data_IF_891561759275
#
_entry.id   IF_891561759275
#
_cell.length_a   1.000
_cell.length_b   1.000
_cell.length_c   1.000
_cell.angle_alpha   90.00
_cell.angle_beta   90.00
_cell.angle_gamma   90.00
#
_symmetry.space_group_name_H-M   'P 1'
#
loop_
_entity.id
_entity.type
_entity.pdbx_description
1 polymer ?
#
# COMPACT_ATOMS: atom_id res chain seq x y z
N UNK A 1 17.46 -12.24 -1.31
CA UNK A 1 15.91 -11.47 -2.06
C UNK A 1 15.16 -11.25 -0.88
N UNK A 2 14.65 -10.26 -0.71
CA UNK A 2 13.06 -10.54 0.08
C UNK A 2 12.09 -11.03 -0.65
N UNK A 3 11.33 -11.57 0.11
CA UNK A 3 10.24 -12.48 -0.92
C UNK A 3 8.89 -11.76 -0.17
N UNK A 4 7.49 -11.49 -0.79
CA UNK A 4 6.27 -10.79 -0.90
C UNK A 4 5.10 -11.49 -0.99
N UNK A 5 4.27 -11.62 -0.09
CA UNK A 5 2.72 -11.69 -0.27
C UNK A 5 1.31 -11.18 -0.61
N UNK A 6 1.04 -11.09 -1.55
CA UNK A 6 -0.45 -10.76 -1.61
C UNK A 6 -1.49 -11.98 -1.85
N UNK A 7 -2.53 -11.21 -2.07
CA UNK A 7 -3.96 -12.27 -2.41
C UNK A 7 -4.20 -12.35 -4.22
N UNK A 8 -3.11 -11.99 -5.09
CA UNK A 8 -3.02 -12.42 -6.34
C UNK A 8 -3.47 -13.52 -6.55
N UNK A 9 -3.90 -14.23 -7.30
CA UNK A 9 -3.79 -15.60 -7.70
C UNK A 9 -3.61 -15.84 -9.49
N UNK A 10 -2.78 -15.81 -10.09
CA UNK A 10 -2.27 -16.03 -11.62
C UNK A 10 -2.60 -14.91 -12.19
N UNK A 11 -2.02 -13.75 -11.44
CA UNK A 11 -2.44 -12.69 -12.17
C UNK A 11 -1.03 -11.92 -12.62
N UNK A 12 -0.54 -12.12 -14.05
CA UNK A 12 0.33 -11.51 -14.72
C UNK A 12 1.15 -10.13 -14.50
N UNK A 13 2.27 -10.06 -14.23
CA UNK A 13 2.66 -8.56 -14.30
C UNK A 13 2.51 -7.76 -15.38
N UNK A 14 1.74 -6.51 -15.27
CA UNK A 14 1.39 -5.45 -16.54
C UNK A 14 0.37 -5.60 -17.14
N UNK A 15 -0.78 -6.93 -16.61
CA UNK A 15 -2.11 -7.23 -17.01
C UNK A 15 -3.14 -6.67 -16.51
N UNK A 16 -3.01 -5.66 -15.67
CA UNK A 16 -4.31 -4.63 -14.98
C UNK A 16 -5.16 -5.32 -14.09
N UNK A 17 -5.16 -6.59 -14.50
CA UNK A 17 -6.47 -7.24 -14.40
C UNK A 17 -7.09 -7.67 -12.81
N UNK A 18 -6.00 -7.47 -11.59
CA UNK A 18 -6.51 -7.08 -10.14
C UNK A 18 -6.37 -5.67 -9.82
N UNK A 19 -7.08 -4.82 -10.63
CA UNK A 19 -7.31 -2.86 -10.49
C UNK A 19 -8.21 -3.04 -10.23
N UNK A 20 -8.82 -1.88 -9.06
CA UNK A 20 -10.04 -1.28 -8.61
C UNK A 20 -9.67 0.18 -9.11
N UNK A 21 -10.91 0.94 -9.62
CA UNK A 21 -10.91 2.46 -9.76
C UNK A 21 -11.53 2.92 -8.50
N UNK A 22 -10.80 3.50 -8.03
CA UNK A 22 -10.87 4.48 -6.52
C UNK A 22 -11.62 5.99 -6.87
N UNK A 23 -12.55 6.85 -6.35
CA UNK A 23 -12.39 7.97 -6.42
C UNK A 23 -11.18 8.49 -6.40
N UNK A 24 -10.78 9.28 -7.31
CA UNK A 24 -9.31 10.49 -7.20
C UNK A 24 -9.35 11.42 -6.30
N UNK A 25 -8.97 11.86 -5.47
CA UNK A 25 -8.37 13.17 -4.49
C UNK A 25 -8.42 14.24 -5.83
N UNK A 26 -8.94 15.38 -5.15
CA UNK A 26 -8.97 16.42 -5.77
C UNK A 26 -7.05 16.88 -6.27
N UNK A 27 -6.43 16.67 -5.36
CA UNK A 27 -4.96 16.85 -6.44
C UNK A 27 -4.48 16.44 -7.59
N UNK A 28 -4.94 15.46 -7.78
CA UNK A 28 -4.73 14.54 -9.08
C UNK A 28 -5.68 14.98 -10.35
N UNK A 29 -6.97 15.53 -10.42
CA UNK A 29 -7.21 16.60 -11.31
C UNK A 29 -8.16 15.42 -12.37
N UNK A 30 -7.98 13.97 -11.76
CA UNK A 30 -8.82 13.27 -12.26
C UNK A 30 -10.70 12.79 -11.60
N UNK A 31 -11.44 12.14 -12.26
CA UNK A 31 -12.42 11.63 -11.55
C UNK A 31 -11.99 10.24 -11.08
N UNK A 32 -11.34 9.51 -11.44
CA UNK A 32 -11.25 8.44 -11.33
C UNK A 32 -9.87 7.81 -11.21
N UNK A 33 -9.47 7.30 -10.35
CA UNK A 33 -7.42 6.61 -10.47
C UNK A 33 -7.69 4.91 -10.37
N UNK A 34 -7.09 4.45 -11.01
CA UNK A 34 -6.84 2.88 -10.84
C UNK A 34 -5.98 2.31 -10.22
N UNK A 35 -5.82 1.47 -8.89
CA UNK A 35 -4.80 0.90 -8.50
C UNK A 35 -5.69 -0.63 -8.07
N UNK A 36 -4.19 -1.27 -7.68
CA UNK A 36 -4.15 -2.65 -7.44
C UNK A 36 -5.24 -3.11 -6.13
N UNK A 37 -6.04 -3.60 -6.42
CA UNK A 37 -7.15 -4.43 -5.42
C UNK A 37 -6.19 -4.52 -4.44
N UNK A 38 -5.10 -5.06 -4.18
CA UNK A 38 -4.48 -5.32 -2.67
C UNK A 38 -4.19 -4.60 -2.03
N UNK A 39 -3.57 -3.26 -2.85
CA UNK A 39 -3.41 -1.80 -2.15
C UNK A 39 -4.39 -0.87 -1.64
N UNK A 40 -5.61 -1.24 -2.89
CA UNK A 40 -6.72 -0.34 -2.34
C UNK A 40 -6.91 0.51 -1.08
N UNK A 41 -6.86 -0.50 -0.25
CA UNK A 41 -7.39 0.18 1.51
C UNK A 41 -5.87 0.77 1.67
N UNK A 42 -5.45 0.69 1.67
CA UNK A 42 -4.01 1.42 2.21
C UNK A 42 -4.00 2.57 1.02
N UNK A 43 -3.87 2.88 -0.32
CA UNK A 43 -3.78 3.93 -1.16
C UNK A 43 -5.17 4.61 -0.36
N UNK A 44 -6.29 4.58 -0.23
CA UNK A 44 -7.17 5.34 0.44
C UNK A 44 -6.78 6.14 1.75
N UNK A 45 -5.88 5.09 2.61
CA UNK A 45 -5.45 5.92 3.69
C UNK A 45 -4.41 6.76 3.28
N UNK A 46 -3.16 6.76 2.67
CA UNK A 46 -2.68 7.54 2.50
C UNK A 46 -3.60 8.76 1.30
N UNK A 47 -4.22 8.44 0.85
CA UNK A 47 -4.63 9.87 0.11
C UNK A 47 -5.38 10.82 1.26
N UNK A 48 -6.02 9.98 2.58
CA UNK A 48 -6.37 10.53 3.54
C UNK A 48 -5.35 11.65 4.62
N UNK A 49 -4.29 10.98 4.71
CA UNK A 49 -3.09 11.51 5.26
C UNK A 49 -2.36 12.88 4.40
N UNK A 50 -3.26 13.08 3.25
CA UNK A 50 -2.83 13.86 2.47
C UNK A 50 -1.57 13.62 1.46
N UNK A 51 -1.06 11.87 1.87
CA UNK A 51 -0.24 11.56 0.59
C UNK A 51 -0.58 11.58 -0.88
N UNK A 52 0.43 12.21 -1.87
CA UNK A 52 0.13 12.20 -3.33
C UNK A 52 0.94 11.03 -3.77
N UNK A 53 0.18 10.09 -4.24
CA UNK A 53 0.58 8.50 -4.75
C UNK A 53 1.07 8.98 -6.15
N UNK A 54 1.91 8.84 -6.81
CA UNK A 54 2.42 8.62 -8.37
C UNK A 54 2.12 7.24 -9.15
N UNK A 55 1.54 5.94 -8.45
CA UNK A 55 1.81 4.97 -8.94
C UNK A 55 1.91 3.95 -7.53
N UNK A 56 1.13 2.73 -7.79
CA UNK A 56 1.53 1.49 -7.13
C UNK A 56 1.50 0.07 -7.61
N UNK A 57 1.72 -1.11 -7.36
CA UNK A 57 2.06 -2.28 -7.67
C UNK A 57 2.09 -3.40 -6.12
N UNK A 58 1.09 -4.29 -6.21
CA UNK A 58 1.45 -5.30 -5.07
C UNK A 58 2.58 -6.51 -5.43
N UNK A 59 2.66 -6.27 -6.69
CA UNK A 59 4.32 -6.99 -7.08
C UNK A 59 3.63 -8.39 -7.27
N UNK A 60 2.17 -8.76 -7.56
CA UNK A 60 1.35 -9.91 -7.87
C UNK A 60 2.31 -11.32 -7.28
N UNK A 61 2.94 -11.47 -6.32
CA UNK A 61 3.27 -12.82 -5.76
C UNK A 61 4.91 -12.63 -6.62
N UNK A 62 5.18 -11.74 -6.83
CA UNK A 62 6.25 -12.30 -8.57
C UNK A 62 7.73 -11.11 -8.14
N UNK A 63 7.23 -9.70 -7.68
CA UNK A 63 8.10 -8.74 -7.53
C UNK A 63 8.14 -8.30 -6.43
N UNK A 64 8.81 -7.39 -5.98
CA UNK A 64 9.03 -6.64 -4.72
C UNK A 64 7.51 -5.53 -4.90
N UNK A 65 6.64 -5.39 -3.59
CA UNK A 65 5.91 -4.47 -3.71
C UNK A 65 6.13 -3.20 -3.86
N UNK A 66 5.47 -2.01 -4.11
CA UNK A 66 5.69 -0.47 -4.08
C UNK A 66 5.00 0.74 -4.32
N UNK A 67 4.92 1.76 -3.51
CA UNK A 67 3.48 2.61 -3.30
C UNK A 67 4.63 4.24 -4.07
N UNK A 68 4.76 4.14 -4.98
CA UNK A 68 5.48 5.79 -5.71
C UNK A 68 4.77 6.93 -4.85
N UNK A 69 5.74 7.41 -4.45
CA UNK A 69 4.97 9.27 -3.97
C UNK A 69 5.96 10.32 -4.61
N UNK A 70 4.92 11.69 -4.48
CA UNK A 70 5.96 12.59 -4.92
C UNK A 70 6.42 13.22 -3.71
N UNK A 71 7.81 13.64 -4.10
CA UNK A 71 8.86 14.34 -3.38
C UNK A 71 8.29 14.81 -2.19
N UNK A 72 7.05 15.79 -2.12
CA UNK A 72 6.51 16.78 -0.85
C UNK A 72 5.92 15.49 -0.19
N UNK A 73 5.76 14.25 -0.75
CA UNK A 73 5.00 13.18 0.55
C UNK A 73 5.73 12.50 1.05
N UNK A 74 7.20 12.63 0.47
CA UNK A 74 8.18 11.50 1.09
C UNK A 74 8.25 11.57 2.97
N UNK A 75 8.01 13.03 3.40
CA UNK A 75 8.39 13.20 4.67
C UNK A 75 7.13 12.54 5.62
N UNK A 76 5.91 12.96 4.69
CA UNK A 76 4.45 12.28 5.59
C UNK A 76 4.58 10.63 5.43
N UNK A 77 5.19 10.38 4.54
CA UNK A 77 5.55 8.26 4.63
C UNK A 77 6.01 7.93 5.60
N UNK A 78 7.52 8.87 5.96
CA UNK A 78 8.49 8.48 6.84
C UNK A 78 8.01 8.48 8.27
N UNK A 79 7.04 9.73 8.49
CA UNK A 79 6.48 10.01 9.68
C UNK A 79 5.55 8.78 9.75
N UNK A 80 4.37 7.95 9.04
CA UNK A 80 3.97 7.21 8.97
C UNK A 80 4.55 5.96 9.36
N UNK A 81 5.97 6.32 9.40
CA UNK A 81 6.72 4.65 9.38
C UNK A 81 6.79 3.84 8.22
N UNK A 82 6.65 4.02 7.07
CA UNK A 82 7.48 3.58 5.96
C UNK A 82 8.71 3.17 5.51
N UNK A 83 8.90 2.52 4.89
CA UNK A 83 10.19 2.13 4.48
C UNK A 83 10.44 2.15 3.22
N UNK A 84 11.93 2.38 2.62
CA UNK A 84 12.14 2.70 1.35
C UNK A 84 11.96 1.58 0.79
N UNK A 85 12.07 1.67 -1.04
CA UNK A 85 12.23 0.38 -1.65
C UNK A 85 13.53 0.31 -1.50
N UNK A 86 14.84 -0.94 -2.01
CA UNK A 86 16.55 -1.15 -1.62
C UNK A 86 16.87 0.35 -2.55
N UNK A 87 16.24 -0.08 -3.76
CA UNK A 87 16.86 0.53 -5.07
C UNK A 87 16.51 2.18 -4.84
N UNK A 88 15.96 2.68 -4.65
CA UNK A 88 15.42 4.07 -4.53
C UNK A 88 16.19 5.22 -3.95
N UNK A 89 17.14 4.42 -3.40
CA UNK A 89 18.73 5.17 -2.26
C UNK A 89 19.16 6.31 -2.69
N UNK A 90 19.06 5.84 -4.52
CA UNK A 90 20.32 6.55 -5.32
C UNK A 90 19.53 7.50 -6.28
N UNK A 91 18.39 8.12 -6.26
CA UNK A 91 17.73 8.87 -7.32
C UNK A 91 16.71 9.63 -6.94
N UNK A 92 17.64 10.94 -6.47
CA UNK A 92 16.52 12.20 -5.32
C UNK A 92 15.49 12.89 -6.07
N UNK A 93 16.22 13.07 -7.62
CA UNK A 93 14.96 13.80 -8.33
C UNK A 93 13.90 13.10 -8.87
N UNK A 94 13.40 12.02 -8.66
CA UNK A 94 12.09 11.12 -9.12
C UNK A 94 11.53 10.69 -7.97
N UNK A 95 10.53 10.80 -7.89
CA UNK A 95 9.21 10.55 -7.01
C UNK A 95 10.03 8.88 -6.66
N UNK A 96 9.72 8.50 -4.89
CA UNK A 96 10.16 7.71 -4.27
C UNK A 96 9.43 6.88 -4.05
N UNK A 97 9.62 5.15 -4.15
CA UNK A 97 8.94 3.88 -4.03
C UNK A 97 9.31 3.78 -2.12
N UNK A 98 7.85 3.60 -1.84
CA UNK A 98 8.08 2.63 -0.23
C UNK A 98 7.57 1.75 -0.32
N UNK A 99 7.48 0.69 0.58
CA UNK A 99 7.31 -1.22 0.79
C UNK A 99 6.20 -0.63 0.75
N UNK A 100 4.93 -0.87 0.94
CA UNK A 100 3.57 -1.33 1.03
C UNK A 100 3.50 -1.87 2.89
N UNK A 101 2.79 -1.75 4.01
CA UNK A 101 2.73 -2.27 5.22
C UNK A 101 1.70 -3.39 4.99
N UNK A 102 0.81 -3.22 3.91
CA UNK A 102 -0.48 -4.30 3.78
C UNK A 102 0.34 -5.60 2.84
N UNK A 103 1.31 -5.16 2.35
CA UNK A 103 2.12 -6.73 1.65
C UNK A 103 3.08 -7.24 2.67
N UNK A 104 2.67 -8.67 3.38
CA UNK A 104 3.76 -9.16 3.80
C UNK A 104 4.85 -9.99 3.18
N UNK A 105 6.13 -9.34 4.13
CA UNK A 105 7.52 -9.90 3.83
C UNK A 105 7.35 -11.13 4.46
N UNK A 106 7.70 -12.39 3.87
CA UNK A 106 7.85 -13.78 3.85
C UNK A 106 8.87 -14.23 4.20
N UNK A 107 9.36 -15.05 4.97
CA UNK A 107 10.77 -15.91 5.02
C UNK A 107 10.79 -16.66 4.49
N UNK A 108 12.49 -17.25 3.88
CA UNK A 108 12.63 -18.49 3.35
C UNK A 108 12.44 -19.85 3.88
N UNK A 109 11.73 -19.43 5.28
CA UNK A 109 11.31 -20.83 5.95
C UNK A 109 9.96 -21.30 5.97
N UNK A 110 9.12 -20.15 5.58
CA UNK A 110 7.90 -20.47 5.14
C UNK A 110 7.19 -21.19 3.85
N UNK A 111 7.77 -23.10 3.61
CA UNK A 111 7.39 -23.76 3.35
C UNK A 111 5.68 -24.59 3.56
N UNK A 112 5.20 -24.15 2.79
CA UNK A 112 3.74 -24.98 2.63
C UNK A 112 3.76 -26.09 3.39
N UNK A 113 3.48 -26.35 4.33
CA UNK A 113 2.23 -27.46 4.80
C UNK A 113 1.79 -26.74 6.18
N UNK A 114 -0.05 -26.29 6.36
CA UNK A 114 -0.59 -26.85 7.14
C UNK A 114 -1.99 -25.95 6.86
N UNK A 115 -3.51 -27.08 7.01
CA UNK A 115 -4.39 -26.65 6.81
C UNK A 115 -5.01 -25.77 8.15
N UNK A 116 -4.19 -24.84 8.17
CA UNK A 116 -4.40 -23.78 9.78
C UNK A 116 -5.59 -22.58 9.08
N UNK A 117 -6.76 -22.77 8.71
CA UNK A 117 -7.43 -21.49 8.86
C UNK A 117 -6.73 -20.45 10.02
N UNK A 118 -7.09 -19.61 9.44
CA UNK A 118 -7.09 -18.36 10.28
C UNK A 118 -7.71 -18.49 11.27
N UNK A 119 -7.88 -19.22 12.64
CA UNK A 119 -8.14 -18.44 13.92
C UNK A 119 -7.70 -17.02 13.96
N UNK A 120 -8.90 -16.50 13.81
CA UNK A 120 -8.70 -14.88 14.61
C UNK A 120 -8.50 -14.87 15.64
N UNK A 121 -6.76 -15.09 16.59
CA UNK A 121 -6.81 -15.12 17.82
C UNK A 121 -6.95 -13.40 18.13
N UNK A 122 -8.59 -13.56 18.74
CA UNK A 122 -8.61 -12.55 19.09
C UNK A 122 -7.81 -11.90 20.29
N UNK A 123 -6.88 -10.53 19.89
CA UNK A 123 -5.93 -9.90 20.95
C UNK A 123 -7.24 -8.66 20.43
N UNK A 124 -8.15 -8.54 21.87
CA UNK A 124 -9.04 -7.22 21.84
C UNK A 124 -8.02 -6.07 21.90
N UNK A 125 -7.58 -5.38 20.61
CA UNK A 125 -7.00 -3.96 20.68
C UNK A 125 -7.76 -3.73 19.18
N UNK A 126 -8.80 -3.32 19.55
CA UNK A 126 -9.98 -2.05 18.87
C UNK A 126 -9.23 -0.76 19.57
N UNK A 127 -7.48 -0.30 18.56
CA UNK A 127 -7.23 0.75 18.73
C UNK A 127 -8.84 1.65 17.67
N UNK A 128 -9.43 1.74 18.32
CA UNK A 128 -10.72 2.52 16.82
C UNK A 128 -9.85 3.65 16.39
N UNK A 129 -10.03 3.50 15.16
CA UNK A 129 -9.58 5.15 14.41
C UNK A 129 -10.27 6.03 14.95
N UNK A 130 -9.85 7.14 15.29
CA UNK A 130 -10.54 8.62 15.71
C UNK A 130 -11.55 8.48 14.91
N UNK A 131 -13.11 8.43 15.55
CA UNK A 131 -14.05 9.42 14.79
C UNK A 131 -13.79 10.45 14.78
N UNK A 132 -13.12 11.29 13.75
CA UNK A 132 -12.78 12.60 13.94
C UNK A 132 -14.31 13.12 14.08
N UNK A 133 -14.64 13.68 14.78
CA UNK A 133 -16.12 14.64 14.86
C UNK A 133 -15.73 16.31 14.25
N UNK A 134 -17.11 15.83 12.99
CA UNK A 134 -17.90 17.17 11.89
C UNK A 134 -17.65 18.24 13.52
N UNK A 135 -17.12 19.48 13.53
CA UNK A 135 -17.22 20.53 14.48
C UNK A 135 -17.98 21.31 13.23
N UNK A 136 -18.75 21.49 12.50
CA UNK A 136 -19.15 22.64 11.79
C UNK A 136 -19.47 23.64 12.88
N UNK A 137 -18.71 24.89 12.56
CA UNK A 137 -18.67 26.41 12.86
C UNK A 137 -18.47 27.30 12.50
N UNK A 138 -18.77 27.47 11.46
CA UNK A 138 -19.28 28.82 11.06
C UNK A 138 -20.43 28.89 10.07
#
# INVERSE_FOLDING_TARGET
MKKYKCNCENIPIGSYDNQVALQAPIWSQKNRISVDSCLSPEIRYLWLCGVRTTGCCCGHNQLEPYIGVEPKSVNIMQKLGYELCEDDLSSSTHGLNFIPKSIKQISNGDNENANNNPSYNGGNNLVGYPAMAHTNDV
#
